data_IF_292762881165
#
_entry.id   IF_292762881165
#
_cell.length_a   1.000
_cell.length_b   1.000
_cell.length_c   1.000
_cell.angle_alpha   90.00
_cell.angle_beta   90.00
_cell.angle_gamma   90.00
#
_symmetry.space_group_name_H-M   'P 1'
#
loop_
_entity.id
_entity.type
_entity.pdbx_description
1 polymer ?
#
# COMPACT_ATOMS: atom_id res chain seq x y z
N UNK A 1 -3.69 -7.43 21.40
CA UNK A 1 -4.88 -7.88 21.19
C UNK A 1 -5.89 -7.15 20.23
N UNK A 2 -6.32 -7.63 19.20
CA UNK A 2 -7.47 -6.45 18.94
C UNK A 2 -8.99 -6.02 19.78
N UNK A 3 -8.77 -5.04 19.96
CA UNK A 3 -9.62 -4.89 21.29
C UNK A 3 -11.03 -3.97 20.55
N UNK A 4 -12.09 -5.43 20.38
CA UNK A 4 -13.45 -5.23 20.13
C UNK A 4 -14.18 -5.91 18.81
N UNK A 5 -13.86 -7.09 18.52
CA UNK A 5 -15.34 -8.26 18.09
C UNK A 5 -15.35 -8.48 18.97
N UNK A 6 -16.60 -8.92 18.97
CA UNK A 6 -17.50 -10.07 19.62
C UNK A 6 -17.55 -11.26 19.18
N UNK A 7 -17.56 -12.48 20.10
CA UNK A 7 -17.48 -14.12 19.11
C UNK A 7 -18.55 -14.34 18.60
N UNK A 8 -19.36 -13.52 17.77
CA UNK A 8 -20.61 -13.85 16.60
C UNK A 8 -20.29 -13.01 15.42
N UNK A 9 -18.98 -12.47 14.88
CA UNK A 9 -18.86 -12.60 13.83
C UNK A 9 -17.81 -12.59 13.14
N UNK A 10 -17.56 -14.33 13.67
CA UNK A 10 -16.65 -14.72 12.84
C UNK A 10 -16.62 -15.33 12.05
N UNK A 11 -18.08 -15.40 11.25
CA UNK A 11 -18.43 -15.80 9.78
C UNK A 11 -18.28 -14.92 8.56
N UNK A 12 -17.83 -13.51 8.71
CA UNK A 12 -17.70 -13.08 7.46
C UNK A 12 -16.05 -13.41 7.43
N UNK A 13 -15.17 -14.23 6.81
CA UNK A 13 -13.81 -13.79 6.46
C UNK A 13 -13.68 -12.97 5.94
N UNK A 14 -14.91 -11.83 5.30
CA UNK A 14 -14.27 -11.12 4.15
C UNK A 14 -14.21 -9.73 5.31
N UNK A 15 -14.88 -9.63 6.39
CA UNK A 15 -15.03 -8.60 7.35
C UNK A 15 -13.66 -8.83 8.25
N UNK A 16 -13.82 -9.90 8.57
CA UNK A 16 -12.24 -9.93 9.32
C UNK A 16 -10.88 -9.95 8.55
N UNK A 17 -10.93 -10.13 7.35
CA UNK A 17 -9.46 -9.97 6.69
C UNK A 17 -9.44 -8.50 6.02
N UNK A 18 -11.05 -7.76 6.15
CA UNK A 18 -10.85 -6.31 5.63
C UNK A 18 -10.31 -5.13 6.60
N UNK A 19 -10.51 -6.05 7.83
CA UNK A 19 -10.31 -5.40 9.36
C UNK A 19 -9.21 -5.22 9.64
N UNK A 20 -8.45 -6.44 9.43
CA UNK A 20 -6.81 -7.04 9.55
C UNK A 20 -6.12 -6.18 8.46
N UNK A 21 -6.56 -6.50 7.69
CA UNK A 21 -6.14 -5.58 6.30
C UNK A 21 -5.57 -3.73 6.71
N UNK A 22 -7.29 -3.60 7.08
CA UNK A 22 -6.64 -2.01 7.65
C UNK A 22 -6.11 -1.47 8.91
N UNK A 23 -5.92 -2.43 9.51
CA UNK A 23 -5.89 -2.30 11.12
C UNK A 23 -4.00 -2.73 10.61
N UNK A 24 -3.36 -3.46 9.76
CA UNK A 24 -1.78 -3.77 8.89
C UNK A 24 -1.48 -2.97 7.53
N UNK A 25 -2.40 -2.29 7.38
CA UNK A 25 -2.21 -1.23 6.28
C UNK A 25 -1.18 -0.27 6.50
N UNK A 26 -0.06 -0.30 6.27
CA UNK A 26 1.25 0.34 6.25
C UNK A 26 0.59 1.84 5.92
N UNK A 27 1.31 3.19 6.24
CA UNK A 27 1.31 4.55 6.05
C UNK A 27 1.22 4.51 4.31
N UNK A 28 0.79 5.80 4.07
CA UNK A 28 1.10 5.77 2.42
C UNK A 28 2.34 5.90 1.98
N UNK A 29 3.16 6.45 3.07
CA UNK A 29 4.56 6.82 2.75
C UNK A 29 5.45 5.73 2.88
N UNK A 30 5.29 4.62 3.71
CA UNK A 30 5.79 3.11 4.20
C UNK A 30 5.35 2.66 2.67
N UNK A 31 4.24 2.45 2.00
CA UNK A 31 4.18 1.90 0.94
C UNK A 31 4.78 2.92 -0.35
N UNK A 32 4.90 3.82 -0.68
CA UNK A 32 6.09 4.68 -1.14
C UNK A 32 7.30 4.15 -1.44
N UNK A 33 7.55 3.86 0.18
CA UNK A 33 9.03 3.95 0.54
C UNK A 33 9.28 2.78 -0.36
N UNK A 34 8.71 1.72 0.11
CA UNK A 34 8.68 -0.08 -0.20
C UNK A 34 8.79 0.16 -1.57
N UNK A 35 7.93 0.62 -2.80
CA UNK A 35 8.52 1.06 -3.76
C UNK A 35 9.13 1.43 -4.54
N UNK A 36 9.63 2.43 -3.84
CA UNK A 36 11.06 3.10 -4.35
C UNK A 36 11.91 2.24 -4.34
N UNK A 37 12.18 1.67 -3.30
CA UNK A 37 13.39 0.94 -2.75
C UNK A 37 13.21 -0.76 -3.11
N UNK A 38 12.20 -0.95 -3.67
CA UNK A 38 12.01 -2.22 -3.86
C UNK A 38 13.53 -3.06 -4.73
N UNK A 39 13.79 -3.98 -4.49
CA UNK A 39 14.80 -4.52 -5.17
C UNK A 39 14.43 -6.07 -5.04
N UNK A 40 14.39 -6.82 -6.45
CA UNK A 40 14.52 -8.83 -6.41
C UNK A 40 14.83 -9.28 -5.71
N UNK A 41 14.36 -9.92 -5.51
CA UNK A 41 14.94 -11.10 -4.37
C UNK A 41 15.62 -11.95 -5.38
N UNK A 42 16.70 -12.73 -4.78
CA UNK A 42 17.67 -13.99 -5.59
C UNK A 42 16.63 -15.34 -5.82
N UNK A 43 15.41 -15.36 -4.96
CA UNK A 43 14.46 -16.30 -5.20
C UNK A 43 13.70 -15.99 -6.25
N UNK A 44 13.36 -14.79 -5.95
CA UNK A 44 12.37 -14.16 -6.88
C UNK A 44 12.40 -14.18 -8.78
N UNK A 45 11.02 -15.00 -9.56
CA UNK A 45 11.19 -14.38 -10.62
C UNK A 45 10.89 -13.03 -11.12
N UNK A 46 11.49 -12.33 -12.26
CA UNK A 46 10.91 -11.58 -12.92
C UNK A 46 9.32 -10.88 -12.86
N UNK A 47 8.78 -12.17 -12.95
CA UNK A 47 7.13 -11.67 -13.03
C UNK A 47 6.83 -11.79 -11.32
N UNK A 48 7.22 -12.12 -10.84
CA UNK A 48 6.54 -11.94 -9.06
C UNK A 48 7.46 -11.01 -9.17
N UNK A 49 8.35 -10.29 -9.13
CA UNK A 49 8.60 -9.13 -8.52
C UNK A 49 8.26 -8.21 -9.58
N UNK A 50 7.80 -8.24 -10.55
CA UNK A 50 6.78 -6.60 -11.14
C UNK A 50 5.13 -6.98 -10.47
N UNK A 51 4.87 -7.80 -10.07
CA UNK A 51 4.00 -8.24 -9.49
C UNK A 51 4.12 -7.43 -7.93
N UNK A 52 4.90 -7.65 -7.21
CA UNK A 52 4.80 -7.20 -5.59
C UNK A 52 4.89 -5.63 -5.75
N UNK A 53 6.40 -5.46 -7.04
CA UNK A 53 5.98 -3.61 -7.19
C UNK A 53 5.22 -3.13 -7.31
N UNK A 54 4.00 -3.84 -8.27
CA UNK A 54 2.68 -3.44 -8.76
C UNK A 54 1.82 -3.24 -7.53
N UNK A 55 1.56 -4.11 -6.92
CA UNK A 55 0.76 -4.48 -5.41
C UNK A 55 1.59 -3.31 -4.64
N UNK A 56 2.44 -2.88 -3.90
CA UNK A 56 2.92 -1.89 -3.54
C UNK A 56 2.24 -0.74 -3.79
N UNK A 57 2.73 -0.31 -4.96
CA UNK A 57 2.61 1.01 -5.80
C UNK A 57 0.25 1.00 -5.77
N UNK A 58 -0.01 -0.29 -5.64
CA UNK A 58 -1.05 -0.09 -6.06
C UNK A 58 -2.32 0.38 -4.42
N UNK A 59 -1.61 -0.38 -3.84
CA UNK A 59 -1.89 0.00 -2.40
C UNK A 59 -1.36 1.34 -1.91
N UNK A 60 -0.32 2.04 -2.50
CA UNK A 60 -0.26 3.59 -2.07
C UNK A 60 -1.43 4.03 -2.72
N UNK A 61 -1.65 3.52 -4.12
CA UNK A 61 -2.83 4.83 -4.65
C UNK A 61 -4.13 4.39 -4.14
N UNK A 62 -4.49 3.48 -3.53
CA UNK A 62 -5.61 3.27 -2.98
C UNK A 62 -5.55 3.77 -1.56
N UNK A 63 -4.22 3.64 -1.08
CA UNK A 63 -4.67 4.88 0.72
C UNK A 63 -4.31 6.33 0.12
N UNK A 64 -4.35 6.53 -1.06
CA UNK A 64 -4.09 8.02 -1.38
C UNK A 64 -5.74 8.47 -2.08
N UNK A 65 -6.62 7.18 -2.06
CA UNK A 65 -8.01 7.91 -2.67
C UNK A 65 -7.76 8.29 -4.16
N UNK A 66 -6.69 7.89 -4.96
CA UNK A 66 -6.35 8.16 -6.04
C UNK A 66 -7.68 7.23 -7.21
N UNK A 67 -8.37 7.87 -8.10
CA UNK A 67 -8.70 7.30 -9.15
C UNK A 67 -8.80 6.95 -10.22
N UNK A 68 -7.53 8.54 -10.91
CA UNK A 68 -7.47 8.80 -12.42
C UNK A 68 -6.28 9.06 -12.18
N UNK A 69 -5.65 8.80 -13.72
CA UNK A 69 -4.40 8.82 -14.35
C UNK A 69 -3.82 9.95 -14.57
N UNK A 70 -4.65 11.03 -14.09
CA UNK A 70 -4.18 12.94 -13.63
C UNK A 70 -3.81 12.95 -12.22
N UNK A 71 -4.70 12.13 -11.69
CA UNK A 71 -4.18 12.35 -9.78
C UNK A 71 -2.90 11.29 -9.83
N UNK A 72 -2.90 10.52 -10.30
CA UNK A 72 -1.55 9.77 -9.95
C UNK A 72 0.16 10.62 -10.60
N UNK A 73 -0.40 11.34 -11.36
CA UNK A 73 0.48 12.60 -12.23
C UNK A 73 0.92 13.61 -10.98
N UNK A 74 -0.53 13.95 -10.50
CA UNK A 74 0.12 14.81 -9.71
C UNK A 74 0.33 14.50 -8.22
N UNK A 75 0.19 13.42 -7.70
CA UNK A 75 0.40 12.88 -6.85
C UNK A 75 1.95 12.68 -6.54
N UNK A 76 2.24 11.91 -7.42
CA UNK A 76 3.73 11.88 -7.99
C UNK A 76 4.46 13.42 -8.09
N UNK A 77 4.12 14.22 -8.91
CA UNK A 77 4.74 15.68 -8.71
C UNK A 77 4.83 16.45 -7.27
N UNK A 78 3.63 15.68 -6.34
CA UNK A 78 3.42 16.44 -4.97
C UNK A 78 4.72 15.75 -4.20
N UNK A 79 4.58 14.27 -3.96
CA UNK A 79 5.46 14.05 -3.53
C UNK A 79 7.26 14.57 -3.95
N UNK A 80 7.80 14.63 -5.19
CA UNK A 80 8.80 14.67 -5.63
C UNK A 80 8.94 15.69 -5.25
N UNK A 81 7.99 17.37 -4.96
CA UNK A 81 8.59 18.34 -4.73
C UNK A 81 8.70 18.50 -3.15
N UNK A 82 7.93 17.92 -2.30
CA UNK A 82 8.16 17.51 -1.08
C UNK A 82 8.95 16.90 -0.25
N UNK A 83 9.79 15.83 -1.10
CA UNK A 83 11.03 15.26 -0.69
C UNK A 83 12.04 16.35 -1.37
N UNK A 84 12.16 17.26 -1.96
CA UNK A 84 12.90 17.95 -2.80
C UNK A 84 12.86 19.23 -1.48
N UNK A 85 11.90 19.22 -0.64
CA UNK A 85 12.29 20.39 0.17
C UNK A 85 12.38 19.76 1.65
N UNK A 86 12.66 18.77 2.02
CA UNK A 86 12.69 18.12 3.28
C UNK A 86 14.26 18.21 3.67
N UNK A 87 14.96 19.30 3.18
CA UNK A 87 16.77 19.25 3.29
C UNK A 87 16.51 19.58 5.01
#
# INVERSE_FOLDING_TARGET
>A
MLRGLGDSECNDNEVVNKAVLQELRLSPAEYLHRFENAAKGNDETWSQFASRVGTQFDYYLKSREVETKEEVVALMVADRIKNSLSV
#
